data_IF_542833663285
#
_entry.id   IF_542833663285
#
_cell.length_a   1.000
_cell.length_b   1.000
_cell.length_c   1.000
_cell.angle_alpha   90.00
_cell.angle_beta   90.00
_cell.angle_gamma   90.00
#
_symmetry.space_group_name_H-M   'P 1'
#
loop_
_entity.id
_entity.type
_entity.pdbx_description
1 polymer ?
#
# COMPACT_ATOMS: atom_id res chain seq x y z
N UNK A 1 8.28 -0.87 9.62
CA UNK A 1 6.79 -1.77 9.25
C UNK A 1 7.06 -2.74 8.29
N UNK A 2 8.07 -2.49 7.70
CA UNK A 2 8.02 -4.02 6.27
C UNK A 2 9.31 -4.37 7.27
N UNK A 3 10.10 -3.97 7.70
CA UNK A 3 11.80 -4.75 8.12
C UNK A 3 10.68 -5.54 9.31
N UNK A 4 10.05 -4.92 9.92
CA UNK A 4 8.81 -5.81 11.25
C UNK A 4 8.50 -7.09 10.72
N UNK A 5 8.12 -6.64 9.39
CA UNK A 5 6.93 -8.26 8.77
C UNK A 5 7.71 -8.97 8.48
N UNK A 6 9.06 -8.85 7.94
CA UNK A 6 10.16 -9.67 7.77
C UNK A 6 10.62 -10.28 8.04
N UNK A 7 11.44 -9.82 9.14
CA UNK A 7 11.96 -10.60 10.04
C UNK A 7 10.93 -11.32 11.47
N UNK A 8 10.10 -11.05 11.36
CA UNK A 8 9.10 -11.31 12.70
C UNK A 8 7.69 -12.55 11.83
N UNK A 9 7.64 -12.45 10.60
CA UNK A 9 6.57 -13.49 10.05
C UNK A 9 7.01 -13.66 8.46
N UNK A 10 8.35 -14.63 7.98
CA UNK A 10 9.17 -14.41 7.10
C UNK A 10 8.12 -15.18 5.64
N UNK A 11 7.15 -16.42 6.36
CA UNK A 11 6.58 -17.00 5.49
C UNK A 11 5.23 -16.09 4.86
N UNK A 12 4.60 -15.20 5.61
CA UNK A 12 3.61 -13.76 5.22
C UNK A 12 4.26 -13.20 3.95
N UNK A 13 5.78 -12.92 3.96
CA UNK A 13 6.00 -11.90 3.52
C UNK A 13 6.56 -12.50 2.19
N UNK A 14 6.68 -14.19 2.01
CA UNK A 14 7.15 -15.00 0.97
C UNK A 14 5.78 -15.14 0.36
N UNK A 15 4.45 -15.40 0.84
CA UNK A 15 3.40 -15.08 0.10
C UNK A 15 3.10 -13.65 -0.50
N UNK A 16 3.33 -12.47 0.04
CA UNK A 16 3.22 -11.28 -0.49
C UNK A 16 4.08 -11.35 -1.78
N UNK A 17 5.37 -11.50 -1.91
CA UNK A 17 6.22 -11.62 -2.90
C UNK A 17 6.40 -13.06 -3.67
N UNK A 18 5.47 -13.72 -3.79
CA UNK A 18 5.31 -14.60 -4.85
C UNK A 18 3.69 -13.80 -5.65
N UNK A 19 3.16 -13.05 -4.80
CA UNK A 19 1.74 -12.71 -5.51
C UNK A 19 2.28 -11.09 -6.57
N UNK A 20 3.52 -10.99 -5.58
CA UNK A 20 3.95 -9.57 -6.33
C UNK A 20 4.72 -9.97 -7.40
N UNK A 21 5.42 -10.83 -7.90
CA UNK A 21 5.79 -11.15 -9.10
C UNK A 21 4.69 -11.61 -10.07
N UNK A 22 3.81 -11.97 -9.79
CA UNK A 22 2.59 -12.42 -10.60
C UNK A 22 2.37 -10.60 -11.21
N UNK A 23 2.01 -9.91 -10.43
CA UNK A 23 1.35 -8.27 -10.86
C UNK A 23 2.66 -7.38 -11.36
N UNK A 24 3.83 -7.98 -11.34
CA UNK A 24 5.32 -7.70 -11.95
C UNK A 24 5.24 -8.10 -13.60
N UNK A 25 5.05 -9.15 -13.49
CA UNK A 25 4.87 -9.76 -14.93
C UNK A 25 3.64 -9.32 -15.75
N UNK A 26 2.04 -9.10 -14.94
CA UNK A 26 1.42 -8.73 -15.82
C UNK A 26 1.69 -7.25 -16.11
N UNK A 27 2.51 -6.23 -15.04
CA UNK A 27 2.86 -5.11 -15.42
C UNK A 27 4.01 -4.92 -16.72
N UNK A 28 4.45 -5.54 -16.74
CA UNK A 28 5.54 -5.90 -18.01
C UNK A 28 4.95 -6.17 -19.27
N UNK A 29 3.89 -7.04 -19.38
CA UNK A 29 3.37 -7.36 -20.48
C UNK A 29 2.08 -6.68 -20.96
N UNK A 30 1.81 -5.30 -20.46
CA UNK A 30 0.59 -4.20 -20.32
C UNK A 30 1.04 -3.25 -20.64
N UNK A 31 2.60 -2.48 -20.31
CA UNK A 31 3.27 -1.54 -20.66
C UNK A 31 4.42 -1.50 -21.56
N UNK A 32 4.52 -3.41 -21.77
CA UNK A 32 5.51 -3.77 -23.17
C UNK A 32 6.63 -2.67 -23.18
N UNK A 33 7.08 -2.61 -22.37
CA UNK A 33 8.36 -1.79 -22.00
C UNK A 33 9.64 -2.39 -22.54
N UNK A 34 10.12 -1.94 -23.44
CA UNK A 34 11.37 -2.44 -24.38
C UNK A 34 12.95 -2.18 -24.21
N UNK A 35 12.89 -1.23 -22.91
CA UNK A 35 13.62 -0.47 -21.89
C UNK A 35 14.24 -1.12 -20.29
N UNK A 36 13.42 -1.98 -19.74
CA UNK A 36 13.53 -2.21 -18.23
C UNK A 36 12.94 -3.03 -17.57
N UNK A 37 13.96 -3.60 -16.62
CA UNK A 37 13.19 -5.00 -15.66
C UNK A 37 11.84 -4.27 -14.44
N UNK A 38 11.05 -4.47 -14.81
CA UNK A 38 9.91 -3.73 -13.11
C UNK A 38 10.34 -4.97 -12.40
N UNK A 39 10.14 -3.99 -11.25
CA UNK A 39 9.93 -4.61 -9.78
C UNK A 39 8.94 -3.82 -8.94
N UNK A 40 9.14 -4.38 -7.93
CA UNK A 40 8.39 -3.79 -6.85
C UNK A 40 9.05 -3.55 -5.57
N UNK A 41 8.30 -2.31 -4.98
CA UNK A 41 8.66 -2.17 -3.58
C UNK A 41 7.20 -1.48 -2.76
N UNK A 42 7.69 -1.42 -1.25
CA UNK A 42 6.53 -0.53 -0.56
C UNK A 42 6.16 0.84 -0.87
N UNK A 43 5.06 1.45 -0.85
CA UNK A 43 4.97 2.48 -1.35
C UNK A 43 5.86 3.44 -0.37
N UNK A 44 5.86 4.77 -0.85
CA UNK A 44 6.69 5.80 0.03
C UNK A 44 6.07 7.23 0.14
N UNK A 45 6.25 7.53 0.78
CA UNK A 45 5.48 9.13 1.32
C UNK A 45 5.95 9.96 -0.39
N UNK A 46 7.33 9.80 -0.36
CA UNK A 46 7.77 10.43 -1.93
C UNK A 46 7.00 10.40 -2.84
N UNK A 47 6.53 9.14 -3.30
CA UNK A 47 5.88 8.85 -4.29
C UNK A 47 5.37 9.47 -4.99
N UNK A 48 5.37 9.96 -6.10
CA UNK A 48 4.85 10.59 -7.14
C UNK A 48 3.31 10.89 -6.85
N UNK A 49 2.55 9.90 -6.70
CA UNK A 49 1.09 9.35 -6.24
C UNK A 49 0.78 10.52 -4.90
N UNK A 50 1.69 10.49 -4.07
CA UNK A 50 1.55 11.18 -2.58
C UNK A 50 1.99 12.87 -3.11
N UNK A 51 2.11 13.03 -3.98
CA UNK A 51 2.93 14.52 -4.28
C UNK A 51 4.04 14.66 -3.72
N UNK A 52 4.99 13.84 -3.79
CA UNK A 52 6.16 13.58 -3.61
C UNK A 52 6.67 14.20 -4.67
N UNK A 53 8.24 15.08 -4.44
CA UNK A 53 9.05 15.17 -5.73
C UNK A 53 10.63 14.05 -5.44
N UNK A 54 10.49 13.30 -6.80
CA UNK A 54 11.55 12.73 -6.83
C UNK A 54 13.00 13.15 -6.48
N UNK A 55 13.63 12.67 -5.24
CA UNK A 55 14.78 13.33 -4.41
C UNK A 55 15.23 11.88 -3.97
N UNK A 56 16.19 11.15 -4.03
CA UNK A 56 16.75 9.87 -4.46
C UNK A 56 16.51 9.27 -2.85
N UNK A 57 15.72 8.86 -2.21
CA UNK A 57 15.66 7.79 -0.86
C UNK A 57 17.05 6.62 -0.38
N UNK A 58 17.96 6.88 -0.09
CA UNK A 58 18.90 6.21 0.66
C UNK A 58 17.90 4.76 1.07
N UNK A 59 17.71 3.64 0.83
CA UNK A 59 16.97 2.36 1.14
C UNK A 59 17.34 2.38 2.68
N UNK A 60 17.26 3.42 3.59
CA UNK A 60 17.25 2.54 5.11
C UNK A 60 16.20 2.33 5.68
N UNK A 61 16.66 0.69 6.00
CA UNK A 61 14.90 0.10 6.57
C UNK A 61 15.17 0.29 7.77
N UNK A 62 15.06 1.71 8.15
CA UNK A 62 14.83 2.16 9.70
C UNK A 62 13.68 1.49 10.51
N UNK A 63 13.91 1.12 11.78
CA UNK A 63 13.48 0.61 12.58
C UNK A 63 13.29 1.68 13.88
N UNK A 64 13.40 2.68 13.26
CA UNK A 64 13.29 4.27 13.72
C UNK A 64 11.67 4.93 13.60
N UNK A 65 11.08 5.40 14.59
CA UNK A 65 9.49 5.34 14.46
C UNK A 65 9.14 6.75 13.89
N UNK A 66 9.94 7.14 12.81
CA UNK A 66 10.04 8.12 11.99
C UNK A 66 8.73 7.82 11.00
N UNK A 67 8.28 6.85 11.11
CA UNK A 67 7.26 6.62 10.01
C UNK A 67 5.54 7.40 10.27
N UNK A 68 5.47 9.00 10.61
CA UNK A 68 4.80 9.76 10.38
C UNK A 68 4.09 10.44 8.86
N UNK A 69 4.77 9.30 8.12
CA UNK A 69 5.20 10.39 6.71
C UNK A 69 3.74 9.30 5.51
N UNK A 70 2.44 8.81 5.83
CA UNK A 70 1.60 7.96 5.33
C UNK A 70 0.56 8.65 5.65
N UNK A 71 0.51 10.26 6.15
CA UNK A 71 -0.55 11.03 6.60
C UNK A 71 -1.92 11.19 5.53
N UNK A 72 -1.47 10.81 4.12
CA UNK A 72 -2.28 10.70 2.88
C UNK A 72 -2.65 9.25 2.27
N UNK A 73 -3.60 8.70 2.56
CA UNK A 73 -4.85 8.44 2.10
C UNK A 73 -5.49 9.33 1.38
N UNK A 74 -5.12 10.49 1.05
CA UNK A 74 -5.42 10.84 -0.75
C UNK A 74 -5.89 9.94 -1.56
N UNK A 75 -6.80 10.54 -2.53
CA UNK A 75 -6.84 9.62 -3.49
C UNK A 75 -6.22 9.51 -4.41
N UNK A 76 -5.39 8.32 -4.93
CA UNK A 76 -4.30 7.87 -6.04
C UNK A 76 -4.72 7.68 -6.89
N UNK A 77 -3.98 8.29 -7.71
CA UNK A 77 -4.07 8.35 -9.47
C UNK A 77 -3.18 7.32 -9.80
N UNK A 78 -2.73 6.21 -10.12
CA UNK A 78 -1.74 5.17 -10.72
C UNK A 78 -1.28 6.04 -12.00
N UNK A 79 0.26 6.61 -12.03
CA UNK A 79 1.22 7.01 -12.84
C UNK A 79 1.40 6.10 -13.80
N UNK A 80 1.66 7.07 -15.00
CA UNK A 80 1.71 5.89 -16.36
C UNK A 80 3.06 5.07 -16.17
N UNK A 81 2.78 4.13 -16.78
CA UNK A 81 3.66 2.91 -16.00
C UNK A 81 3.66 2.04 -15.08
N UNK A 82 2.99 2.62 -14.17
CA UNK A 82 3.42 2.28 -12.59
C UNK A 82 1.58 1.11 -12.59
N UNK A 83 1.67 0.56 -11.20
CA UNK A 83 0.56 -0.10 -10.66
C UNK A 83 1.25 -0.01 -9.18
N UNK A 84 -0.38 0.28 -8.76
CA UNK A 84 0.04 -0.23 -7.06
C UNK A 84 -0.91 -1.51 -6.71
N UNK A 85 -0.21 -2.16 -5.76
CA UNK A 85 -1.06 -3.60 -5.09
C UNK A 85 -1.13 -3.00 -3.78
N UNK A 86 -2.65 -2.96 -2.95
CA UNK A 86 -2.74 -3.22 -1.94
C UNK A 86 -3.08 -5.10 -1.47
N UNK A 87 -2.48 -5.21 -0.10
CA UNK A 87 -2.77 -6.63 0.00
C UNK A 87 -3.85 -6.07 1.69
N UNK A 88 -4.23 -4.67 2.49
CA UNK A 88 -4.87 -4.91 3.89
C UNK A 88 -4.30 -3.60 4.10
N UNK A 89 -4.71 -3.23 5.33
CA UNK A 89 -4.84 -2.14 6.21
C UNK A 89 -3.69 -2.48 7.44
N UNK A 90 -2.83 -1.25 7.47
CA UNK A 90 -2.27 -0.81 9.13
C UNK A 90 -3.22 -0.17 9.79
N UNK A 91 -3.81 0.17 10.97
CA UNK A 91 -4.29 0.60 11.71
C UNK A 91 -3.86 0.51 13.68
N UNK A 92 -3.03 1.82 13.58
CA UNK A 92 -2.67 1.89 14.85
C UNK A 92 -3.65 2.28 15.85
N UNK A 93 -4.89 3.47 15.70
CA UNK A 93 -5.60 4.24 16.01
C UNK A 93 -6.76 3.28 16.47
N UNK A 94 -7.93 3.43 17.58
CA UNK A 94 -8.78 2.91 17.65
C UNK A 94 -10.05 3.68 17.12
N UNK A 95 -10.76 3.36 15.92
CA UNK A 95 -12.07 4.40 15.55
C UNK A 95 -13.34 3.71 16.09
N UNK A 96 -13.17 3.26 17.15
CA UNK A 96 -14.38 2.78 17.47
C UNK A 96 -15.29 1.48 17.07
N UNK A 97 -16.43 1.37 17.38
CA UNK A 97 -17.05 0.52 16.83
C UNK A 97 -17.56 0.80 15.57
N UNK A 98 -18.13 1.77 15.41
CA UNK A 98 -18.69 2.66 14.17
C UNK A 98 -17.38 2.73 12.52
N UNK A 99 -15.80 2.20 13.14
CA UNK A 99 -15.18 2.77 12.40
C UNK A 99 -14.65 1.36 11.14
N UNK A 100 -14.51 2.28 10.04
CA UNK A 100 -14.53 1.42 8.99
C UNK A 100 -13.23 1.79 8.15
N UNK A 101 -12.49 1.27 7.25
CA UNK A 101 -11.35 0.90 6.31
C UNK A 101 -12.55 0.58 4.66
N UNK A 102 -12.03 1.37 3.72
CA UNK A 102 -12.79 1.38 2.45
C UNK A 102 -11.28 1.54 1.74
N UNK A 103 -11.44 0.49 0.41
CA UNK A 103 -10.91 0.83 -0.71
C UNK A 103 -11.91 1.19 -2.05
N UNK A 104 -12.23 2.33 -2.55
CA UNK A 104 -12.67 2.28 -3.80
C UNK A 104 -11.41 2.32 -5.01
N UNK A 105 -12.29 1.55 -6.46
CA UNK A 105 -10.95 1.90 -7.17
C UNK A 105 -12.20 2.25 -8.34
N UNK A 106 -11.84 3.61 -9.08
CA UNK A 106 -12.57 4.16 -9.90
C UNK A 106 -14.29 4.69 -9.16
N UNK A 107 -14.67 5.07 -8.10
CA UNK A 107 -15.67 4.91 -7.36
C UNK A 107 -16.22 3.67 -7.52
N UNK A 108 -15.80 2.37 -7.37
CA UNK A 108 -16.35 1.54 -7.17
C UNK A 108 -15.59 0.69 -6.17
N UNK A 109 -16.41 0.57 -5.01
CA UNK A 109 -16.27 -0.45 -3.32
C UNK A 109 -15.46 -1.53 -3.86
N UNK A 110 -14.05 -1.74 -3.15
CA UNK A 110 -13.44 -2.94 -3.54
C UNK A 110 -13.05 -3.91 -1.79
N UNK A 111 -13.23 -3.34 -1.32
CA UNK A 111 -13.26 -3.33 0.23
C UNK A 111 -14.00 -2.55 0.80
N UNK A 112 -14.36 -3.58 2.04
CA UNK A 112 -14.90 -2.49 3.15
C UNK A 112 -14.65 -3.73 4.61
N UNK A 113 -14.21 -3.30 5.57
CA UNK A 113 -13.73 -3.63 6.82
C UNK A 113 -13.82 -3.24 7.88
N UNK A 114 -14.26 -3.52 9.06
CA UNK A 114 -14.42 -2.94 10.53
C UNK A 114 -12.51 -2.31 10.55
N UNK A 115 -12.31 -1.47 11.05
CA UNK A 115 -11.10 -0.61 11.28
C UNK A 115 -10.69 -1.12 12.99
N UNK A 116 -11.28 -1.72 13.82
CA UNK A 116 -11.03 -2.70 14.53
C UNK A 116 -10.34 -4.04 14.22
N UNK A 117 -10.83 -4.51 13.28
CA UNK A 117 -9.99 -5.65 13.04
C UNK A 117 -8.14 -5.66 12.61
N UNK A 118 -8.25 -4.95 11.89
CA UNK A 118 -6.55 -4.20 12.36
C UNK A 118 -5.77 -4.06 13.28
N UNK A 119 -7.14 -2.88 14.18
CA UNK A 119 -6.40 -2.56 15.36
C UNK A 119 -6.23 -3.35 16.20
N UNK A 120 -7.22 -4.55 16.66
CA UNK A 120 -7.46 -5.41 17.46
C UNK A 120 -6.51 -6.85 17.11
N UNK A 121 -5.55 -6.91 16.11
CA UNK A 121 -4.86 -7.67 15.32
C UNK A 121 -3.55 -7.49 16.17
N UNK A 122 -3.00 -8.67 17.07
CA UNK A 122 -1.88 -8.91 17.65
C UNK A 122 -0.87 -9.05 17.40
N UNK A 123 -0.54 -9.97 16.21
CA UNK A 123 0.11 -10.59 15.02
C UNK A 123 0.15 -10.55 14.22
N UNK A 124 0.23 -10.24 12.80
CA UNK A 124 1.01 -8.87 13.23
C UNK A 124 0.36 -7.70 13.93
N UNK A 125 0.76 -7.15 14.88
CA UNK A 125 0.43 -5.95 15.46
C UNK A 125 -0.32 -5.22 14.74
N UNK A 126 -1.64 -4.29 14.87
CA UNK A 126 -2.31 -3.21 13.89
C UNK A 126 -2.26 -3.54 12.58
N UNK A 127 -2.04 -5.13 11.68
CA UNK A 127 -2.22 -5.19 10.46
C UNK A 127 -2.94 -6.22 10.36
N UNK A 128 -4.19 -6.06 9.48
CA UNK A 128 -4.90 -6.91 8.51
C UNK A 128 -4.63 -6.87 7.38
N UNK A 129 -4.00 -8.05 6.73
CA UNK A 129 -3.59 -8.88 5.59
C UNK A 129 -4.81 -9.79 4.63
N UNK A 130 -5.68 -9.30 3.92
CA UNK A 130 -6.27 -10.16 2.86
C UNK A 130 -5.46 -10.32 1.47
N UNK A 131 -5.08 -11.90 1.53
CA UNK A 131 -4.59 -12.53 0.25
C UNK A 131 -6.09 -12.57 -0.52
N UNK A 132 -6.99 -13.04 -0.42
CA UNK A 132 -8.08 -13.04 -1.63
C UNK A 132 -8.35 -12.27 -1.87
N UNK A 133 -8.67 -10.74 -1.37
CA UNK A 133 -9.16 -9.72 -2.12
C UNK A 133 -7.69 -8.55 -2.35
N UNK A 134 -6.81 -9.13 -2.83
CA UNK A 134 -5.39 -8.14 -3.23
C UNK A 134 -6.28 -7.09 -4.41
N UNK A 135 -6.38 -5.59 -3.69
CA UNK A 135 -6.74 -4.58 -5.18
C UNK A 135 -5.35 -4.38 -5.71
N UNK A 136 -5.74 -4.19 -6.90
CA UNK A 136 -5.22 -3.51 -7.77
C UNK A 136 -5.37 -2.52 -8.81
N UNK A 137 -4.69 -1.51 -8.87
CA UNK A 137 -4.20 0.22 -9.65
C UNK A 137 -3.49 -0.22 -10.55
N UNK A 138 -4.45 -0.14 -12.05
CA UNK A 138 -2.97 0.09 -13.22
C UNK A 138 -2.81 1.43 -13.45
N UNK A 139 -2.20 1.73 -14.20
CA UNK A 139 -1.97 2.92 -14.55
C UNK A 139 -3.28 4.00 -15.36
N UNK A 140 -3.47 4.74 -14.30
CA UNK A 140 -4.51 6.03 -14.35
C UNK A 140 -5.94 5.55 -13.85
N UNK A 141 -5.51 4.51 -13.46
CA UNK A 141 -6.60 3.98 -12.29
C UNK A 141 -6.46 4.80 -11.35
N UNK A 142 -7.74 5.00 -10.82
CA UNK A 142 -7.96 6.17 -9.23
C UNK A 142 -8.20 4.91 -8.18
N UNK A 143 -7.55 5.10 -7.04
CA UNK A 143 -7.59 4.04 -6.14
C UNK A 143 -8.08 5.22 -4.82
N UNK A 144 -8.62 5.04 -4.03
CA UNK A 144 -9.25 6.18 -3.01
C UNK A 144 -9.43 5.10 -2.06
N UNK A 145 -8.25 5.24 -1.27
CA UNK A 145 -8.20 4.59 0.37
C UNK A 145 -9.22 5.54 1.03
N UNK A 146 -10.22 4.97 1.82
CA UNK A 146 -10.77 5.61 3.29
C UNK A 146 -10.94 4.81 4.29
N UNK A 147 -10.79 6.23 5.47
CA UNK A 147 -10.87 5.50 6.57
C UNK A 147 -11.76 6.53 7.76
N UNK A 148 -13.02 6.06 8.14
CA UNK A 148 -13.78 6.83 9.05
C UNK A 148 -14.40 6.09 10.60
N UNK A 149 -14.04 7.56 11.10
CA UNK A 149 -14.56 6.80 12.41
C UNK A 149 -15.59 6.79 12.78
N UNK A 150 -15.86 6.12 14.22
CA UNK A 150 -17.16 6.01 14.41
C UNK A 150 -18.32 7.06 14.10
N UNK A 151 -17.94 8.34 14.30
CA UNK A 151 -18.58 9.38 14.46
C UNK A 151 -19.26 9.89 12.19
N UNK A 152 -18.05 9.15 11.62
CA UNK A 152 -18.61 9.54 10.31
C UNK A 152 -17.33 10.66 9.63
N UNK A 153 -16.19 10.88 10.52
CA UNK A 153 -15.55 11.67 10.23
C UNK A 153 -14.02 11.17 9.61
N UNK A 154 -13.12 11.56 8.79
CA UNK A 154 -12.38 11.41 7.93
C UNK A 154 -10.63 11.32 9.06
N UNK A 155 -10.38 10.21 8.96
CA UNK A 155 -9.31 9.49 9.75
C UNK A 155 -8.48 9.11 8.62
N UNK A 156 -8.17 9.66 7.66
CA UNK A 156 -7.30 8.53 6.22
C UNK A 156 -5.65 9.75 7.13
N UNK A 157 -5.27 10.17 7.91
CA UNK A 157 -3.93 10.36 8.41
C UNK A 157 -3.28 9.80 9.52
N UNK A 158 -4.11 8.65 10.19
CA UNK A 158 -3.78 8.11 10.90
C UNK A 158 -4.24 6.22 11.12
N UNK A 159 -4.39 5.89 9.38
CA UNK A 159 -3.87 4.74 9.49
C UNK A 159 -3.74 4.76 7.68
N UNK A 160 -3.42 3.49 7.09
CA UNK A 160 -2.58 3.34 5.78
C UNK A 160 -3.00 1.96 5.52
N UNK A 161 -3.20 2.24 3.62
CA UNK A 161 -3.49 0.84 2.85
C UNK A 161 -1.87 -0.05 2.99
N UNK A 162 -1.58 -0.99 3.24
CA UNK A 162 -0.38 -1.75 2.96
C UNK A 162 -0.50 -2.32 1.61
N UNK A 163 0.21 -1.18 1.23
CA UNK A 163 0.45 -1.26 -0.22
C UNK A 163 2.01 -0.79 -0.90
N UNK A 164 2.36 -1.38 -2.25
CA UNK A 164 3.22 -1.74 -3.00
C UNK A 164 3.16 -0.97 -3.81
N UNK A 165 4.23 -0.31 -4.52
CA UNK A 165 4.25 -0.15 -5.78
C UNK A 165 5.08 -0.79 -7.10
N UNK A 166 4.67 -0.85 -8.41
CA UNK A 166 5.15 -1.46 -9.24
C UNK A 166 5.86 -0.58 -10.48
N UNK A 167 6.72 -0.83 -10.71
CA UNK A 167 7.33 0.03 -12.07
C UNK A 167 8.18 0.17 -12.22
N UNK A 168 9.02 0.49 -13.29
CA UNK A 168 10.32 0.14 -14.07
C UNK A 168 11.81 0.58 -12.20
N UNK A 169 12.63 -0.74 -12.25
CA UNK A 169 13.72 -0.13 -11.65
C UNK A 169 14.36 0.95 -11.63
N UNK A 170 14.59 1.98 -12.55
CA UNK A 170 14.51 3.36 -12.44
C UNK A 170 13.73 4.18 -11.78
N UNK A 171 12.46 4.15 -12.07
CA UNK A 171 11.09 4.89 -11.33
C UNK A 171 11.06 4.13 -9.87
N UNK A 172 11.73 2.93 -9.47
CA UNK A 172 11.13 2.59 -8.31
C UNK A 172 12.56 3.13 -7.90
N UNK A 173 13.83 3.94 -7.76
CA UNK A 173 15.11 4.40 -7.26
C UNK A 173 15.78 2.76 -6.72
N UNK A 174 15.90 1.91 -7.68
CA UNK A 174 16.71 0.74 -7.15
C UNK A 174 17.53 0.24 -8.12
N UNK A 175 18.34 1.68 -8.25
CA UNK A 175 19.67 1.28 -9.26
C UNK A 175 20.88 2.10 -8.61
#
# INVERSE_FOLDING_TARGET
MLAMLINKYPEIMNIIKRRLKIYVAEAERRYNSSAGSYWYRFLRPNDPAIGGTDKVYTATYTNTAEENIFASAATITVPVSNAYVIFGWYNDADFGVGGYLKVEKQGVEKSLIHARLPYQNANPKYLYLDFDHVIVGWQQEILDPIAYNEFGADQICMCFPFMFRIASKSALNLE
#
